data_IF_012952182787
#
_entry.id   IF_012952182787
#
_cell.length_a   1.000
_cell.length_b   1.000
_cell.length_c   1.000
_cell.angle_alpha   90.00
_cell.angle_beta   90.00
_cell.angle_gamma   90.00
#
_symmetry.space_group_name_H-M   'P 1'
#
loop_
_entity.id
_entity.type
_entity.pdbx_description
1 polymer ?
#
# COMPACT_ATOMS: atom_id res chain seq x y z
N UNK A 1 15.66 6.53 6.61
CA UNK A 1 15.99 5.36 6.65
C UNK A 1 14.97 4.80 7.74
N UNK A 2 13.87 4.21 7.60
CA UNK A 2 12.97 3.95 8.54
C UNK A 2 13.08 2.18 8.95
N UNK A 3 13.10 1.42 9.79
CA UNK A 3 13.37 0.21 10.15
C UNK A 3 12.75 -0.35 10.45
N UNK A 4 11.64 -1.56 10.62
CA UNK A 4 10.64 -2.19 11.39
C UNK A 4 11.57 -3.33 12.99
N UNK A 5 11.37 -2.25 13.72
CA UNK A 5 12.01 -3.36 15.08
C UNK A 5 10.52 -3.39 15.91
N UNK A 6 9.91 -3.93 15.48
CA UNK A 6 8.39 -3.50 16.69
C UNK A 6 8.34 -4.88 17.32
N UNK A 7 8.03 -4.84 18.31
CA UNK A 7 7.65 -6.27 18.91
C UNK A 7 6.52 -7.19 18.18
N UNK A 8 6.52 -8.74 18.59
CA UNK A 8 5.56 -9.42 17.95
C UNK A 8 4.13 -8.77 18.51
N UNK A 9 3.72 -8.18 19.85
CA UNK A 9 2.83 -7.76 20.58
C UNK A 9 1.94 -6.53 19.78
N UNK A 10 3.09 -5.64 19.30
CA UNK A 10 2.81 -4.52 18.31
C UNK A 10 3.07 -4.40 16.94
N UNK A 11 3.40 -5.60 16.43
CA UNK A 11 3.38 -5.34 15.64
C UNK A 11 2.43 -5.76 14.38
N UNK A 12 1.38 -6.10 14.76
CA UNK A 12 -0.01 -6.66 14.25
C UNK A 12 -0.95 -5.29 14.54
N UNK A 13 -0.67 -4.08 14.80
CA UNK A 13 -1.47 -2.85 15.12
C UNK A 13 -0.59 -1.57 14.73
N UNK A 14 0.21 -1.46 14.73
CA UNK A 14 1.51 -0.58 14.62
C UNK A 14 1.58 -0.40 13.10
N UNK A 15 1.70 0.91 12.58
CA UNK A 15 2.15 1.35 11.53
C UNK A 15 3.75 1.82 11.83
N UNK A 16 4.35 0.96 10.91
CA UNK A 16 5.83 1.64 10.69
C UNK A 16 5.58 2.74 9.31
N UNK A 17 5.84 3.64 9.75
CA UNK A 17 5.95 5.17 9.27
C UNK A 17 7.20 5.96 9.81
N UNK A 18 7.68 7.37 9.07
CA UNK A 18 8.48 7.94 9.49
C UNK A 18 7.65 9.30 10.70
N UNK A 19 8.02 8.66 11.76
CA UNK A 19 6.86 10.14 12.80
C UNK A 19 7.71 10.71 12.58
N UNK A 20 9.42 11.53 12.42
CA UNK A 20 10.28 11.87 12.37
C UNK A 20 10.19 12.39 14.01
N UNK A 21 10.32 12.11 15.05
CA UNK A 21 10.80 12.00 16.21
C UNK A 21 11.52 12.53 16.91
N UNK A 22 12.07 13.49 17.31
CA UNK A 22 13.44 14.01 18.01
C UNK A 22 14.22 14.16 17.02
N UNK A 23 13.87 14.66 15.69
CA UNK A 23 15.15 14.73 14.42
C UNK A 23 14.83 16.23 14.22
N UNK A 24 15.76 16.66 13.21
CA UNK A 24 15.26 17.34 12.73
C UNK A 24 14.92 17.09 11.45
N UNK A 25 14.02 17.98 10.51
CA UNK A 25 13.16 17.27 9.10
C UNK A 25 13.99 16.79 8.31
N UNK A 26 13.63 15.21 8.19
CA UNK A 26 13.68 14.83 7.01
C UNK A 26 13.46 15.06 5.73
N UNK A 27 14.71 15.33 4.49
CA UNK A 27 13.96 15.32 3.19
C UNK A 27 14.93 14.68 2.49
N UNK A 28 14.60 14.75 1.49
CA UNK A 28 14.43 13.69 0.52
C UNK A 28 13.61 12.42 0.18
N UNK A 29 14.11 11.00 -0.54
CA UNK A 29 13.09 9.86 -0.56
C UNK A 29 13.11 9.23 0.56
N UNK A 30 12.18 8.62 0.99
CA UNK A 30 11.92 8.06 2.00
C UNK A 30 12.06 6.46 1.90
N UNK A 31 13.06 5.73 2.92
CA UNK A 31 13.03 4.15 2.41
C UNK A 31 12.68 3.53 4.04
N UNK A 32 11.42 2.67 4.09
CA UNK A 32 11.02 1.71 4.88
C UNK A 32 11.27 0.35 4.68
N UNK A 33 11.79 -0.38 5.36
CA UNK A 33 12.42 -1.46 5.77
C UNK A 33 11.09 -2.39 6.52
N UNK A 34 10.77 -3.26 6.14
CA UNK A 34 9.94 -4.60 7.13
C UNK A 34 10.75 -5.27 7.70
N UNK A 35 10.50 -6.59 8.27
CA UNK A 35 10.78 -7.67 8.94
C UNK A 35 10.34 -9.11 8.06
N UNK A 36 10.90 -10.23 8.59
CA UNK A 36 10.38 -10.86 7.79
C UNK A 36 8.72 -11.45 8.53
N UNK A 37 8.46 -10.69 9.09
CA UNK A 37 7.05 -11.01 9.73
C UNK A 37 5.81 -9.98 9.52
N UNK A 38 4.79 -10.32 9.10
CA UNK A 38 3.71 -9.73 8.98
C UNK A 38 3.56 -7.69 9.43
N UNK A 39 4.24 -7.37 8.62
CA UNK A 39 4.28 -5.57 8.84
C UNK A 39 2.81 -4.70 8.21
N UNK A 40 2.73 -3.76 9.34
CA UNK A 40 2.09 -2.68 8.70
C UNK A 40 2.62 -1.49 8.33
N UNK A 41 3.10 -1.20 7.04
CA UNK A 41 4.26 -0.15 6.33
C UNK A 41 3.11 1.21 5.68
N UNK A 42 3.74 2.38 6.58
CA UNK A 42 2.81 3.70 5.75
C UNK A 42 3.78 4.45 5.19
N UNK A 43 3.61 4.97 3.93
CA UNK A 43 5.03 6.18 3.68
C UNK A 43 4.35 7.52 3.59
N UNK A 44 5.11 8.14 2.99
CA UNK A 44 4.85 9.63 3.24
C UNK A 44 3.75 10.12 2.44
N UNK A 45 3.85 11.69 2.05
CA UNK A 45 3.55 12.15 0.91
C UNK A 45 4.59 12.35 0.08
N UNK A 46 5.65 12.01 0.25
CA UNK A 46 6.97 12.46 -0.32
C UNK A 46 7.12 11.40 -1.10
N UNK A 47 8.21 11.10 -1.49
CA UNK A 47 8.78 9.46 -2.43
C UNK A 47 9.23 8.58 -1.63
N UNK A 48 8.69 7.50 -1.81
CA UNK A 48 9.03 6.50 -0.31
C UNK A 48 9.37 5.14 -1.45
N UNK A 49 10.42 4.49 -0.46
CA UNK A 49 10.51 3.30 -1.02
C UNK A 49 10.33 1.97 -0.09
N UNK A 50 9.35 1.24 -0.40
CA UNK A 50 8.87 0.19 0.88
C UNK A 50 9.24 -1.20 0.47
N UNK A 51 9.71 -1.66 1.63
CA UNK A 51 9.74 -2.91 0.99
C UNK A 51 9.27 -3.93 2.36
N UNK A 52 8.01 -5.00 2.07
CA UNK A 52 8.07 -5.76 2.78
C UNK A 52 9.09 -7.42 3.80
N UNK A 53 9.47 -7.71 2.56
CA UNK A 53 10.44 -8.79 2.56
C UNK A 53 9.64 -10.01 2.77
N UNK A 54 9.82 -10.65 3.88
CA UNK A 54 8.17 -12.10 4.19
C UNK A 54 7.85 -11.72 5.27
N UNK A 55 6.53 -12.33 4.75
CA UNK A 55 5.18 -12.47 5.30
C UNK A 55 4.09 -11.73 4.78
N UNK A 56 2.64 -11.58 5.25
CA UNK A 56 1.57 -10.83 5.09
C UNK A 56 1.40 -9.45 5.19
N UNK A 57 2.24 -8.78 4.11
CA UNK A 57 2.35 -7.00 4.72
C UNK A 57 1.22 -6.01 4.17
N UNK A 58 0.81 -5.45 4.58
CA UNK A 58 -0.28 -4.55 4.40
C UNK A 58 0.54 -3.03 4.09
N UNK A 59 0.45 -2.01 2.97
CA UNK A 59 1.19 -1.37 3.04
C UNK A 59 0.04 -0.23 2.53
N UNK A 60 0.59 0.98 3.00
CA UNK A 60 -0.35 2.53 2.67
C UNK A 60 0.87 3.48 2.01
N UNK A 61 0.23 4.31 1.37
CA UNK A 61 1.09 5.54 1.29
C UNK A 61 0.08 7.05 0.53
N UNK A 62 0.54 8.14 1.42
CA UNK A 62 -0.22 9.49 1.33
C UNK A 62 -0.09 10.07 -0.09
N UNK A 63 0.91 9.45 -1.22
CA UNK A 63 0.77 10.15 -2.10
C UNK A 63 2.51 10.43 -2.87
N UNK A 64 2.58 11.07 -4.31
CA UNK A 64 3.98 10.89 -4.51
C UNK A 64 4.47 9.62 -5.54
N UNK A 65 5.89 9.69 -5.64
CA UNK A 65 6.02 8.66 -6.68
C UNK A 65 6.63 7.99 -5.93
N UNK A 66 6.48 6.46 -5.78
CA UNK A 66 6.67 5.72 -4.67
C UNK A 66 7.00 4.43 -5.82
N UNK A 67 8.16 3.39 -4.96
CA UNK A 67 8.12 1.46 -5.16
C UNK A 67 7.77 1.25 -4.20
N UNK A 68 7.34 -0.07 -4.28
CA UNK A 68 7.28 -1.01 -3.27
C UNK A 68 7.11 -2.38 -4.01
N UNK A 69 8.13 -3.21 -3.22
CA UNK A 69 8.66 -4.42 -2.69
C UNK A 69 7.48 -5.37 -2.05
N UNK A 70 6.57 -5.86 -2.10
CA UNK A 70 5.77 -6.81 -1.06
C UNK A 70 6.77 -7.90 -0.86
N UNK A 71 6.99 -8.42 -1.69
CA UNK A 71 8.34 -9.61 -1.26
C UNK A 71 7.53 -11.02 -0.88
N UNK A 72 7.82 -11.76 -0.36
CA UNK A 72 7.14 -12.96 -0.26
C UNK A 72 5.99 -12.72 1.02
N UNK A 73 4.43 -13.31 0.66
CA UNK A 73 3.43 -13.60 1.53
C UNK A 73 2.55 -12.88 0.38
N UNK A 74 1.08 -13.30 1.18
CA UNK A 74 0.21 -12.22 0.66
C UNK A 74 -0.27 -11.10 1.35
N UNK A 75 0.53 -10.07 0.47
CA UNK A 75 0.54 -9.21 0.76
C UNK A 75 -0.88 -7.81 0.11
N UNK A 76 -1.03 -6.85 0.81
CA UNK A 76 -2.04 -5.59 0.35
C UNK A 76 -1.69 -4.24 0.02
N UNK A 77 -2.01 -3.78 -0.99
CA UNK A 77 -1.95 -2.49 -0.56
C UNK A 77 -3.41 -1.65 -0.30
N UNK A 78 -2.86 -0.67 0.65
CA UNK A 78 -4.59 -0.12 1.33
C UNK A 78 -4.75 1.28 0.41
N UNK A 79 -5.58 1.29 0.09
CA UNK A 79 -5.32 2.71 -0.92
C UNK A 79 -6.31 3.73 0.43
N UNK A 80 -6.61 3.10 1.53
CA UNK A 80 -7.78 4.24 2.51
C UNK A 80 -8.98 5.14 1.47
N UNK A 81 -9.28 5.35 0.21
CA UNK A 81 -10.06 6.06 -0.32
C UNK A 81 -11.12 5.00 -1.17
N UNK A 82 -12.00 5.74 -1.94
CA UNK A 82 -12.49 4.68 -2.96
C UNK A 82 -11.62 4.76 -4.42
N UNK A 83 -11.87 3.43 -4.58
CA UNK A 83 -11.26 2.90 -6.09
C UNK A 83 -11.49 3.75 -7.09
N UNK A 84 -12.56 4.55 -7.02
CA UNK A 84 -12.77 5.70 -8.28
C UNK A 84 -11.34 6.60 -8.54
N UNK A 85 -10.87 6.80 -7.47
CA UNK A 85 -9.67 8.03 -7.26
C UNK A 85 -8.21 7.38 -7.45
N UNK A 86 -8.32 6.74 -7.98
CA UNK A 86 -7.32 5.71 -8.52
C UNK A 86 -7.10 5.06 -9.36
N UNK A 87 -6.06 5.11 -10.80
CA UNK A 87 -6.03 5.01 -11.91
C UNK A 87 -5.10 3.54 -11.60
N UNK A 88 -5.72 2.40 -11.98
CA UNK A 88 -4.84 1.17 -11.66
C UNK A 88 -4.67 0.47 -12.71
N UNK A 89 -3.80 0.03 -13.43
CA UNK A 89 -3.02 -1.03 -14.07
C UNK A 89 -2.10 -2.10 -13.32
N UNK A 90 -1.85 -2.99 -14.72
CA UNK A 90 -1.03 -4.21 -14.04
C UNK A 90 -0.42 -4.84 -14.94
N UNK A 91 0.65 -5.02 -15.74
CA UNK A 91 1.70 -5.71 -16.58
C UNK A 91 1.43 -6.85 -16.93
N UNK A 92 1.57 -7.92 -15.66
CA UNK A 92 1.69 -9.00 -15.27
C UNK A 92 2.27 -9.35 -14.23
N UNK A 93 2.96 -8.77 -14.03
CA UNK A 93 3.99 -8.30 -12.48
C UNK A 93 3.74 -7.21 -11.62
N UNK A 94 3.91 -6.28 -12.09
CA UNK A 94 3.74 -4.55 -11.19
C UNK A 94 2.41 -3.57 -11.30
N UNK A 95 2.00 -3.37 -10.10
CA UNK A 95 0.66 -2.77 -10.27
C UNK A 95 1.22 -1.57 -10.20
N UNK A 96 0.90 -0.52 -11.17
CA UNK A 96 0.62 1.06 -11.38
C UNK A 96 -0.76 1.19 -10.73
N UNK A 97 -0.26 2.33 -9.89
CA UNK A 97 -1.22 3.10 -8.97
C UNK A 97 -0.82 4.88 -9.56
N UNK A 98 -1.96 5.47 -9.94
CA UNK A 98 -1.77 6.75 -10.17
C UNK A 98 -2.96 7.34 -9.24
N UNK A 99 -2.61 8.36 -8.37
CA UNK A 99 -3.60 9.46 -7.37
C UNK A 99 -4.02 10.63 -8.78
N UNK A 100 -4.79 11.19 -7.84
CA UNK A 100 -5.07 12.48 -8.76
C UNK A 100 -4.66 13.19 -8.80
N UNK A 101 -3.47 13.65 -8.42
CA UNK A 101 -2.41 14.64 -8.52
C UNK A 101 -1.73 14.09 -9.40
N UNK A 102 -1.64 12.62 -9.98
CA UNK A 102 -0.26 12.45 -11.10
C UNK A 102 0.47 11.35 -10.12
N UNK A 103 0.53 11.42 -8.88
CA UNK A 103 1.75 10.80 -8.29
C UNK A 103 0.88 9.25 -8.78
N UNK A 104 2.67 8.39 -8.43
CA UNK A 104 3.06 7.22 -9.52
C UNK A 104 3.48 6.44 -7.82
N UNK A 105 2.71 5.13 -8.13
CA UNK A 105 3.21 4.71 -7.09
C UNK A 105 3.15 2.67 -8.02
N UNK A 106 4.53 2.15 -8.10
CA UNK A 106 4.82 1.10 -8.56
C UNK A 106 4.47 -0.34 -7.43
N UNK A 107 4.28 -1.06 -7.76
CA UNK A 107 3.94 -2.01 -6.35
C UNK A 107 3.90 -3.67 -6.86
N UNK A 108 5.12 -4.13 -6.55
CA UNK A 108 5.53 -5.64 -7.14
C UNK A 108 4.64 -6.62 -5.68
N UNK A 109 4.72 -7.71 -6.22
CA UNK A 109 4.02 -8.89 -5.48
C UNK A 109 3.04 -8.30 -4.47
N UNK A 110 1.87 -7.79 -4.79
CA UNK A 110 0.63 -7.62 -4.20
C UNK A 110 -0.13 -8.36 -4.63
N UNK A 111 -0.95 -9.09 -3.83
CA UNK A 111 -1.75 -9.82 -4.03
C UNK A 111 -3.66 -9.24 -4.15
N UNK A 112 -3.30 -8.26 -3.05
CA UNK A 112 -4.87 -7.58 -2.82
C UNK A 112 -4.69 -6.22 -3.28
N UNK A 113 -5.36 -5.40 -3.67
CA UNK A 113 -5.67 -4.18 -3.55
C UNK A 113 -6.62 -4.08 -2.96
N UNK A 114 -6.78 -3.03 -1.47
CA UNK A 114 -7.91 -2.35 -0.54
C UNK A 114 -8.44 -1.45 -1.11
N UNK A 115 -9.68 -0.85 -0.96
CA UNK A 115 -10.28 0.21 -1.34
C UNK A 115 -11.13 0.59 0.34
N UNK A 116 -11.67 1.85 0.22
CA UNK A 116 -12.46 2.20 0.76
C UNK A 116 -13.48 2.97 0.01
N UNK A 117 -14.50 2.18 0.44
CA UNK A 117 -16.01 3.02 -0.35
C UNK A 117 -16.75 3.69 0.33
N UNK A 118 -17.59 4.13 0.45
CA UNK A 118 -18.39 4.91 0.85
C UNK A 118 -19.98 4.54 0.04
N UNK A 119 -21.03 3.96 1.50
CA UNK A 119 -22.22 3.58 0.77
C UNK A 119 -23.20 4.90 0.65
N UNK A 120 -24.65 4.82 0.53
CA UNK A 120 -25.30 5.91 0.82
C UNK A 120 -26.18 6.55 2.15
N UNK A 121 -25.48 5.28 2.85
CA UNK A 121 -25.90 5.42 4.17
C UNK A 121 -24.85 6.10 5.25
N UNK A 122 -23.85 6.45 4.11
CA UNK A 122 -22.43 7.08 4.92
C UNK A 122 -21.55 6.06 5.77
N UNK A 123 -21.88 4.85 5.57
CA UNK A 123 -20.96 3.92 6.17
C UNK A 123 -19.90 3.51 4.97
N UNK A 124 -18.48 3.40 5.97
CA UNK A 124 -17.26 3.34 4.81
C UNK A 124 -17.02 1.66 5.03
N UNK A 125 -17.25 1.13 3.96
CA UNK A 125 -16.81 -0.17 3.76
C UNK A 125 -15.21 -0.06 3.26
N UNK A 126 -14.31 -1.14 3.84
CA UNK A 126 -13.18 -1.82 3.16
C UNK A 126 -13.77 -2.93 1.91
N UNK A 127 -13.28 -2.61 0.96
CA UNK A 127 -13.43 -3.70 -0.41
C UNK A 127 -11.94 -4.19 -0.58
N UNK A 128 -11.78 -5.11 -0.68
CA UNK A 128 -10.99 -6.31 -1.60
C UNK A 128 -11.29 -6.68 -2.77
N UNK A 129 -10.11 -6.85 -3.70
CA UNK A 129 -10.07 -6.84 -4.71
C UNK A 129 -8.65 -7.51 -5.35
N UNK A 130 -9.09 -8.82 -5.43
CA UNK A 130 -7.38 -9.52 -5.56
C UNK A 130 -6.97 -9.11 -7.28
N UNK A 131 -6.19 -8.83 -7.15
CA UNK A 131 -4.98 -8.59 -8.20
C UNK A 131 -5.18 -9.78 -9.02
N UNK A 132 -5.45 -9.95 -10.36
CA UNK A 132 -5.25 -10.80 -11.40
C UNK A 132 -5.04 -10.32 -12.66
N UNK A 133 -4.98 -11.09 -13.57
CA UNK A 133 -4.14 -10.96 -15.31
C UNK A 133 -5.52 -10.11 -15.93
N UNK A 134 -6.75 -10.39 -15.33
CA UNK A 134 -7.98 -10.08 -16.11
C UNK A 134 -8.33 -8.69 -15.66
N UNK A 135 -8.16 -8.26 -14.30
CA UNK A 135 -8.75 -6.87 -13.69
C UNK A 135 -8.19 -7.67 -12.13
N UNK A 136 -9.06 -6.36 -11.17
CA UNK A 136 -9.44 -6.38 -9.68
C UNK A 136 -10.58 -7.18 -9.58
N UNK A 137 -10.44 -8.21 -9.01
CA UNK A 137 -11.58 -9.17 -9.25
C UNK A 137 -12.32 -8.62 -7.57
N UNK A 138 -13.65 -8.35 -7.30
CA UNK A 138 -13.93 -8.48 -5.67
C UNK A 138 -15.39 -9.04 -5.79
N UNK A 139 -16.20 -9.21 -4.54
CA UNK A 139 -17.94 -9.51 -4.42
C UNK A 139 -18.36 -8.75 -5.21
N UNK A 140 -18.23 -7.90 -6.00
CA UNK A 140 -18.91 -6.65 -6.49
C UNK A 140 -19.14 -7.09 -8.43
N UNK A 141 -17.69 -8.08 -8.27
CA UNK A 141 -17.12 -8.73 -10.05
C UNK A 141 -15.69 -8.15 -10.61
N UNK A 142 -15.92 -8.31 -11.44
CA UNK A 142 -14.13 -7.58 -12.15
C UNK A 142 -14.56 -6.66 -12.64
N UNK A 143 -13.30 -5.87 -12.30
CA UNK A 143 -13.17 -4.77 -12.68
C UNK A 143 -11.46 -4.42 -13.74
N UNK A 144 -11.83 -4.17 -14.77
CA UNK A 144 -10.58 -3.85 -15.88
C UNK A 144 -9.91 -2.50 -15.52
N UNK A 145 -8.92 -2.89 -15.67
CA UNK A 145 -7.56 -2.00 -15.86
C UNK A 145 -7.64 -1.01 -16.46
N UNK A 146 -7.32 0.42 -16.04
CA UNK A 146 -7.78 1.55 -17.11
C UNK A 146 -7.05 1.01 -18.38
#
# INVERSE_FOLDING_TARGET
>A
LIVSNLSNVTRGSTWVEDLNRNAETHSGPTFIIGSDGNDLIKGGKGNDYLEGRDGDDIFRDAGGYNLIAGGKGHNIFDTQQALKNTEVAYDGNTLYLRDAKGGITLADDISTLRSKETSWLIFNKEVDHQVTAAGLKSDSGLKAYA
#
